data_IF_178753523376
#
_entry.id   IF_178753523376
#
_cell.length_a   1.000
_cell.length_b   1.000
_cell.length_c   1.000
_cell.angle_alpha   90.00
_cell.angle_beta   90.00
_cell.angle_gamma   90.00
#
_symmetry.space_group_name_H-M   'P 1'
#
loop_
_entity.id
_entity.type
_entity.pdbx_description
1 polymer ?
#
# COMPACT_ATOMS: atom_id res chain seq x y z
N UNK A 1 42.78 60.60 -0.56
CA UNK A 1 42.38 59.84 0.52
C UNK A 1 41.30 58.58 -0.69
N UNK A 2 41.54 57.56 -0.49
CA UNK A 2 40.53 56.53 -2.20
C UNK A 2 39.75 55.96 -0.96
N UNK A 3 38.55 56.18 -1.36
CA UNK A 3 37.25 55.77 -0.92
C UNK A 3 36.76 54.29 -1.37
N UNK A 4 37.15 53.15 -1.02
CA UNK A 4 36.91 51.91 -1.12
C UNK A 4 35.48 51.67 -0.90
N UNK A 5 34.41 51.54 -1.91
CA UNK A 5 33.35 51.17 -1.32
C UNK A 5 33.08 49.23 -1.50
N UNK A 6 32.80 48.86 -0.35
CA UNK A 6 32.90 47.55 0.19
C UNK A 6 30.97 47.27 -0.26
N UNK A 7 31.29 46.69 -1.45
CA UNK A 7 29.61 45.72 -1.97
C UNK A 7 29.58 44.99 -1.27
N UNK A 8 28.42 45.01 -0.37
CA UNK A 8 28.40 43.93 0.50
C UNK A 8 27.22 43.28 -0.53
N UNK A 9 27.48 41.89 -0.61
CA UNK A 9 26.61 40.78 -1.77
C UNK A 9 25.74 40.18 -0.35
N UNK A 10 24.40 40.69 -0.54
CA UNK A 10 23.70 39.51 0.33
C UNK A 10 23.47 38.29 -0.08
N UNK A 11 24.55 37.20 0.20
CA UNK A 11 23.49 36.08 -0.34
C UNK A 11 22.68 35.89 0.21
N UNK A 12 21.02 36.02 -0.29
CA UNK A 12 19.89 35.43 -0.24
C UNK A 12 19.90 33.55 -0.46
N UNK A 13 20.17 32.89 0.73
CA UNK A 13 20.14 31.41 0.58
C UNK A 13 18.78 31.36 0.54
N UNK A 14 18.33 30.87 -0.53
CA UNK A 14 17.07 30.04 -1.51
C UNK A 14 17.24 29.08 -0.62
N UNK A 15 16.49 28.85 0.36
CA UNK A 15 15.84 27.89 1.16
C UNK A 15 14.87 27.05 -0.26
N UNK A 16 15.17 25.78 -0.85
CA UNK A 16 14.68 25.46 -1.56
C UNK A 16 13.61 24.36 -0.81
N UNK A 17 12.16 25.03 -0.78
CA UNK A 17 11.23 24.24 0.13
C UNK A 17 10.79 23.04 -1.18
N UNK A 18 10.54 21.99 -0.52
CA UNK A 18 10.38 20.92 -1.38
C UNK A 18 8.84 21.26 -2.18
N UNK A 19 8.86 20.70 -3.05
CA UNK A 19 7.87 21.16 -4.06
C UNK A 19 6.65 20.38 -4.11
N UNK A 20 5.44 20.17 -4.08
CA UNK A 20 4.09 19.01 -4.76
C UNK A 20 4.32 18.46 -5.91
N UNK A 21 4.56 17.01 -6.08
CA UNK A 21 4.99 16.34 -7.62
C UNK A 21 3.47 17.74 -8.36
N UNK A 22 2.49 16.77 -8.01
CA UNK A 22 1.57 17.67 -9.24
C UNK A 22 1.71 19.03 -9.07
N UNK A 23 1.90 19.96 -8.60
CA UNK A 23 2.91 20.99 -9.08
C UNK A 23 3.91 21.08 -9.99
N UNK A 24 5.04 20.69 -9.40
CA UNK A 24 6.19 20.71 -10.55
C UNK A 24 5.34 20.04 -12.16
N UNK A 25 4.92 18.57 -11.68
CA UNK A 25 4.15 18.57 -13.48
C UNK A 25 3.45 19.50 -14.41
N UNK A 26 2.89 19.99 -13.68
CA UNK A 26 1.69 21.43 -13.88
C UNK A 26 3.09 22.18 -14.96
N UNK A 27 4.02 22.68 -14.07
CA UNK A 27 4.86 23.71 -14.64
C UNK A 27 5.80 22.96 -15.69
N UNK A 28 5.72 21.75 -15.71
CA UNK A 28 6.35 20.99 -16.51
C UNK A 28 7.91 21.08 -16.10
N UNK A 29 8.40 21.19 -14.94
CA UNK A 29 9.42 21.24 -14.20
C UNK A 29 10.16 19.61 -13.87
N UNK A 30 8.78 18.73 -13.92
CA UNK A 30 9.16 17.18 -13.42
C UNK A 30 8.26 17.16 -14.81
N UNK A 31 9.05 15.59 -15.22
CA UNK A 31 7.91 14.37 -15.68
C UNK A 31 8.09 13.03 -14.93
N UNK A 32 6.66 12.52 -14.65
CA UNK A 32 6.46 12.00 -14.01
C UNK A 32 5.88 10.87 -14.76
N UNK A 33 6.39 9.02 -14.54
CA UNK A 33 5.83 8.32 -15.27
C UNK A 33 5.53 7.21 -14.28
N UNK A 34 4.64 6.38 -13.88
CA UNK A 34 3.95 5.62 -12.76
C UNK A 34 3.58 4.67 -13.61
N UNK A 35 3.55 3.44 -12.61
CA UNK A 35 2.97 2.01 -13.25
C UNK A 35 2.78 0.92 -11.87
N UNK A 36 1.75 0.58 -11.83
CA UNK A 36 1.94 -0.45 -10.59
C UNK A 36 2.75 -1.27 -10.83
N UNK A 37 3.15 -1.92 -9.48
CA UNK A 37 4.58 -2.71 -8.86
C UNK A 37 4.02 -4.02 -9.11
N UNK A 38 4.17 -4.75 -9.83
CA UNK A 38 4.11 -6.20 -9.98
C UNK A 38 4.61 -7.24 -8.94
N UNK A 39 5.89 -6.53 -8.72
CA UNK A 39 6.96 -7.27 -7.55
C UNK A 39 7.00 -6.89 -6.13
N UNK A 40 5.41 -6.40 -5.96
CA UNK A 40 4.66 -5.96 -4.52
C UNK A 40 3.27 -6.41 -4.58
N UNK A 41 3.17 -6.04 -3.37
CA UNK A 41 1.98 -5.85 -3.13
C UNK A 41 0.70 -5.04 -2.76
N UNK A 42 -0.38 -4.65 -2.95
CA UNK A 42 -1.35 -3.42 -3.52
C UNK A 42 -1.10 -2.65 -1.86
N UNK A 43 -1.23 -3.51 -1.09
CA UNK A 43 -0.90 -2.38 0.59
C UNK A 43 0.48 -1.99 1.00
N UNK A 44 1.81 -2.26 0.13
CA UNK A 44 2.95 -2.55 0.58
C UNK A 44 3.65 -1.19 -0.57
N UNK A 45 4.26 -1.86 -1.71
CA UNK A 45 4.88 -0.89 -2.48
C UNK A 45 4.26 -0.89 -3.71
N UNK A 46 2.93 -0.41 -3.77
CA UNK A 46 2.00 -0.66 -4.74
C UNK A 46 2.38 0.26 -6.58
N UNK A 47 3.27 1.34 -6.21
CA UNK A 47 3.57 1.69 -7.51
C UNK A 47 5.27 2.14 -7.85
N UNK A 48 5.35 1.44 -8.56
CA UNK A 48 6.68 2.19 -9.28
C UNK A 48 6.64 3.15 -10.28
N UNK A 49 7.51 4.40 -9.67
CA UNK A 49 7.63 5.82 -10.36
C UNK A 49 9.31 6.05 -10.96
N UNK A 50 8.98 6.56 -12.20
CA UNK A 50 9.95 7.24 -12.81
C UNK A 50 10.35 8.71 -12.44
N UNK A 51 10.76 9.68 -12.11
CA UNK A 51 10.94 10.71 -11.86
C UNK A 51 12.20 11.59 -12.88
N UNK A 52 11.53 12.61 -13.67
CA UNK A 52 12.87 12.91 -14.58
C UNK A 52 12.54 14.64 -14.38
N UNK A 53 14.13 14.96 -14.06
CA UNK A 53 13.92 17.06 -13.57
C UNK A 53 14.29 17.20 -15.21
N UNK A 54 13.22 17.88 -15.12
CA UNK A 54 13.45 18.90 -16.95
C UNK A 54 13.35 19.96 -16.86
N UNK A 55 13.25 20.63 -15.24
CA UNK A 55 14.05 22.08 -15.41
C UNK A 55 16.06 22.15 -15.57
N UNK A 56 15.90 23.33 -15.32
CA UNK A 56 17.94 23.54 -15.61
C UNK A 56 18.45 23.76 -14.15
N UNK A 57 17.60 23.10 -12.85
CA UNK A 57 17.91 23.27 -11.22
C UNK A 57 17.66 22.20 -10.76
N UNK A 58 18.35 22.45 -9.22
CA UNK A 58 17.79 21.25 -8.99
C UNK A 58 16.37 21.59 -8.50
N UNK A 59 15.62 20.24 -8.45
CA UNK A 59 14.43 20.24 -7.74
C UNK A 59 14.43 19.23 -6.64
N UNK A 60 13.38 19.63 -5.55
CA UNK A 60 13.29 19.04 -4.29
C UNK A 60 11.52 18.50 -4.14
N UNK A 61 11.47 17.27 -4.82
CA UNK A 61 9.76 16.53 -4.61
C UNK A 61 9.48 16.05 -3.81
N UNK A 62 8.02 16.75 -3.23
CA UNK A 62 7.62 16.38 -2.48
C UNK A 62 6.13 15.50 -2.55
N UNK A 63 5.91 14.03 -2.12
CA UNK A 63 4.85 13.34 -2.58
C UNK A 63 4.42 12.87 -1.15
N UNK A 64 3.95 13.42 -0.02
CA UNK A 64 3.23 13.66 1.19
C UNK A 64 2.66 12.40 1.61
N UNK A 65 2.60 11.66 2.62
CA UNK A 65 1.11 10.37 3.03
C UNK A 65 -0.01 11.28 2.90
N UNK A 66 -1.19 10.74 2.22
CA UNK A 66 -2.30 11.19 2.04
C UNK A 66 -2.42 11.70 0.60
N UNK A 67 -0.83 11.80 -0.59
CA UNK A 67 -1.40 11.95 -1.64
C UNK A 67 -2.03 10.97 -2.72
N UNK A 68 -2.60 11.67 -3.52
CA UNK A 68 -3.35 10.20 -4.46
C UNK A 68 -2.68 10.53 -5.48
N UNK A 69 -2.64 9.16 -6.34
CA UNK A 69 -2.24 8.63 -7.50
C UNK A 69 -3.07 7.89 -8.25
N UNK A 70 -3.84 8.75 -9.09
CA UNK A 70 -5.26 8.44 -9.79
C UNK A 70 -5.11 6.86 -11.23
N UNK A 71 -5.35 5.67 -10.79
CA UNK A 71 -5.37 4.91 -12.54
C UNK A 71 -5.76 5.42 -13.45
N UNK A 72 -5.32 5.19 -14.56
CA UNK A 72 -5.54 5.81 -15.78
C UNK A 72 -6.62 5.16 -16.50
N UNK A 73 -6.91 3.57 -15.97
CA UNK A 73 -7.66 2.68 -16.31
C UNK A 73 -8.92 2.87 -15.28
N UNK A 74 -10.38 2.83 -15.43
CA UNK A 74 -10.97 2.90 -14.13
C UNK A 74 -11.25 1.55 -13.47
N UNK A 75 -11.11 0.16 -14.19
CA UNK A 75 -10.91 -0.70 -13.81
C UNK A 75 -9.80 -1.28 -12.32
N UNK A 76 -8.76 -0.29 -12.15
CA UNK A 76 -8.12 -0.71 -11.16
C UNK A 76 -8.30 0.57 -9.96
N UNK A 77 -7.55 0.46 -8.79
CA UNK A 77 -7.82 0.89 -7.62
C UNK A 77 -6.71 2.30 -7.67
N UNK A 78 -7.25 3.32 -7.36
CA UNK A 78 -7.07 4.80 -7.05
C UNK A 78 -5.90 4.05 -5.67
N UNK A 79 -4.72 4.78 -5.97
CA UNK A 79 -3.96 4.47 -4.78
C UNK A 79 -3.43 5.93 -3.94
N UNK A 80 -3.32 5.91 -2.15
CA UNK A 80 -3.19 7.12 -1.21
C UNK A 80 -1.60 6.40 -0.91
N UNK A 81 -0.92 7.29 -1.38
CA UNK A 81 0.38 7.57 -0.35
C UNK A 81 0.11 7.34 0.90
N UNK A 82 0.96 6.34 1.87
CA UNK A 82 1.16 6.26 3.45
C UNK A 82 2.69 5.64 3.73
N UNK A 83 3.51 6.65 2.98
CA UNK A 83 4.43 7.00 3.52
C UNK A 83 5.32 8.55 2.19
N UNK A 84 5.49 9.82 3.48
CA UNK A 84 6.28 10.71 2.49
C UNK A 84 7.25 10.53 2.29
N UNK A 85 7.47 11.07 0.90
CA UNK A 85 9.05 11.19 0.45
C UNK A 85 8.99 12.90 0.06
N UNK A 86 10.31 12.86 -0.06
CA UNK A 86 11.05 13.84 -0.53
C UNK A 86 12.49 13.45 -1.71
N UNK A 87 11.92 13.32 -2.51
CA UNK A 87 13.04 13.26 -3.97
C UNK A 87 13.65 14.36 -4.07
N UNK A 88 14.90 14.90 -4.04
CA UNK A 88 16.24 15.54 -4.72
C UNK A 88 16.51 15.48 -6.15
N UNK A 89 16.71 15.72 -7.05
CA UNK A 89 16.96 15.70 -8.54
C UNK A 89 17.73 17.11 -9.31
N UNK A 90 18.84 16.20 -9.45
CA UNK A 90 19.88 17.46 -10.36
C UNK A 90 18.79 17.71 -11.66
N UNK A 91 19.65 18.89 -12.55
CA UNK A 91 19.12 18.78 -13.58
C UNK A 91 19.30 17.99 -14.40
N UNK A 92 18.49 17.32 -14.99
CA UNK A 92 18.22 16.30 -16.29
C UNK A 92 18.47 14.94 -15.76
N UNK A 93 18.35 14.63 -14.46
CA UNK A 93 18.76 13.62 -13.31
C UNK A 93 17.32 12.42 -13.34
N UNK A 94 17.52 10.93 -13.49
CA UNK A 94 16.29 10.43 -13.20
C UNK A 94 16.25 9.91 -12.47
N UNK A 95 15.01 9.42 -11.54
CA UNK A 95 15.32 8.98 -10.00
C UNK A 95 14.18 7.69 -10.11
N UNK A 96 13.93 6.34 -10.03
CA UNK A 96 12.97 5.05 -9.63
C UNK A 96 13.06 5.61 -8.22
N UNK A 97 11.79 5.22 -7.92
CA UNK A 97 11.23 4.92 -6.44
C UNK A 97 10.18 4.18 -6.44
N UNK A 98 10.18 3.32 -5.40
CA UNK A 98 8.94 2.29 -5.42
C UNK A 98 7.57 2.99 -4.26
N UNK A 99 6.62 3.27 -4.24
CA UNK A 99 5.97 4.19 -3.36
C UNK A 99 5.21 3.44 -2.14
N UNK A 100 5.13 3.44 -0.90
CA UNK A 100 4.47 2.85 -0.23
C UNK A 100 3.15 3.42 -0.13
N UNK A 101 1.79 2.93 -0.57
CA UNK A 101 0.66 3.39 -0.95
C UNK A 101 -0.63 1.90 -0.09
N UNK A 102 -1.74 2.57 -0.39
CA UNK A 102 -2.58 1.09 -0.14
C UNK A 102 -4.49 1.89 -1.37
N UNK A 103 -4.35 0.77 -1.81
CA UNK A 103 -5.73 1.08 -2.55
C UNK A 103 -6.94 1.45 -2.00
N UNK A 104 -7.39 2.57 -2.95
CA UNK A 104 -9.04 3.37 -2.20
C UNK A 104 -10.09 2.60 -2.42
N UNK A 105 -10.71 1.35 -3.03
CA UNK A 105 -11.64 1.11 -3.97
C UNK A 105 -11.99 -0.26 -4.16
N UNK A 106 -12.12 -1.20 -2.90
CA UNK A 106 -12.23 -2.52 -2.36
C UNK A 106 -12.52 -3.10 -3.23
N UNK A 107 -13.52 -2.90 -4.90
CA UNK A 107 -13.77 -3.75 -5.73
C UNK A 107 -13.37 -3.69 -7.21
N UNK A 108 -12.38 -2.77 -6.62
CA UNK A 108 -11.76 -2.72 -8.54
C UNK A 108 -10.05 -3.20 -8.17
N UNK A 109 -9.80 -3.67 -9.33
CA UNK A 109 -8.46 -4.20 -9.49
C UNK A 109 -7.04 -3.78 -8.57
N UNK A 110 -6.38 -4.69 -8.41
CA UNK A 110 -4.97 -4.16 -7.68
C UNK A 110 -3.97 -3.56 -8.73
N UNK A 111 -3.28 -2.85 -8.62
CA UNK A 111 -1.96 -2.58 -9.01
C UNK A 111 -1.51 -3.15 -10.24
N UNK A 112 -1.46 -3.30 -11.80
CA UNK A 112 -0.15 -4.03 -12.46
C UNK A 112 0.83 -3.18 -12.92
N UNK A 113 2.02 -3.80 -13.55
CA UNK A 113 2.65 -3.47 -14.40
C UNK A 113 2.13 -2.88 -15.69
N UNK A 114 0.63 -3.57 -15.96
CA UNK A 114 -0.08 -2.77 -17.27
C UNK A 114 -0.78 -1.53 -17.26
N UNK A 115 -1.22 -1.63 -15.50
CA UNK A 115 -1.71 0.11 -14.98
C UNK A 115 -0.65 1.59 -14.92
N UNK A 116 -0.83 2.51 -15.65
CA UNK A 116 -0.47 3.20 -15.53
C UNK A 116 -1.11 4.67 -14.38
N UNK A 117 -0.64 5.19 -14.06
CA UNK A 117 -0.94 6.53 -12.89
C UNK A 117 -0.84 7.54 -12.92
N UNK A 118 -1.53 8.73 -12.73
CA UNK A 118 -1.12 10.18 -12.69
C UNK A 118 -1.11 11.04 -11.43
N UNK A 119 -0.41 11.57 -10.99
CA UNK A 119 -0.15 12.33 -9.46
C UNK A 119 -1.23 13.37 -9.62
N UNK A 120 -2.60 13.45 -8.83
CA UNK A 120 -3.68 14.22 -8.46
C UNK A 120 -3.39 15.54 -7.29
N UNK A 121 -4.16 14.87 -6.36
CA UNK A 121 -3.93 15.62 -5.51
C UNK A 121 -4.33 15.22 -3.54
N UNK A 122 -3.96 16.18 -2.76
CA UNK A 122 -4.54 15.51 -1.26
C UNK A 122 -5.86 14.53 -1.10
N UNK A 123 -5.59 13.45 -0.58
CA UNK A 123 -7.04 13.09 -0.36
C UNK A 123 -7.91 14.12 0.46
N UNK A 124 -9.12 13.66 0.68
CA UNK A 124 -10.11 13.50 1.83
C UNK A 124 -9.10 13.82 3.03
N UNK A 125 -9.88 14.98 4.03
CA UNK A 125 -9.32 15.04 5.67
C UNK A 125 -9.09 13.98 6.27
N UNK A 126 -10.02 13.02 6.66
CA UNK A 126 -9.97 11.89 7.37
C UNK A 126 -8.78 10.55 6.49
N UNK A 127 -8.69 10.64 5.22
CA UNK A 127 -7.78 9.37 4.73
C UNK A 127 -6.49 9.59 4.77
N UNK A 128 -6.26 11.26 4.70
CA UNK A 128 -5.01 11.80 5.13
C UNK A 128 -4.60 11.82 6.63
N UNK A 129 -5.16 11.96 7.25
CA UNK A 129 -5.06 11.22 9.06
C UNK A 129 -4.60 10.07 8.60
N UNK A 130 -5.60 8.86 8.39
CA UNK A 130 -5.41 7.57 8.50
C UNK A 130 -4.13 7.63 7.81
N UNK A 131 -3.99 8.10 6.54
CA UNK A 131 -2.60 7.45 5.50
C UNK A 131 -1.07 8.03 6.68
N UNK A 132 -1.37 9.33 7.02
CA UNK A 132 -0.36 9.90 8.17
C UNK A 132 -0.26 9.23 9.84
N UNK A 133 -1.65 8.75 9.96
CA UNK A 133 -1.15 7.37 11.03
C UNK A 133 -0.90 5.70 10.36
N UNK A 134 -0.70 5.55 9.53
CA UNK A 134 -0.35 4.19 8.87
C UNK A 134 1.30 4.41 9.23
N UNK A 135 1.81 5.82 8.53
CA UNK A 135 2.96 6.25 8.25
C UNK A 135 3.56 6.12 9.41
N UNK A 136 3.38 6.61 10.40
CA UNK A 136 3.72 6.94 11.83
C UNK A 136 4.06 5.54 12.59
N UNK A 137 2.99 4.79 12.24
CA UNK A 137 3.34 3.70 12.97
C UNK A 137 3.84 1.96 11.80
N UNK A 138 4.40 2.68 10.73
CA UNK A 138 4.63 1.74 9.37
C UNK A 138 3.41 0.63 9.28
N UNK A 139 2.87 0.88 9.42
CA UNK A 139 1.18 -0.32 9.60
C UNK A 139 1.16 -0.62 8.18
N UNK A 140 1.90 -0.76 6.98
CA UNK A 140 2.04 -1.28 5.68
C UNK A 140 1.66 -2.64 5.21
N UNK A 141 0.57 -3.02 6.26
CA UNK A 141 0.52 -4.72 6.08
C UNK A 141 -1.06 -4.48 5.66
N UNK A 142 -1.22 -6.05 5.68
CA UNK A 142 -3.35 -5.96 5.38
C UNK A 142 -4.28 -5.67 6.53
N UNK A 143 -3.84 -5.33 7.48
CA UNK A 143 -5.09 -4.97 8.49
C UNK A 143 -4.77 -2.76 8.42
N UNK A 144 -3.56 -2.50 7.52
CA UNK A 144 -3.52 -1.13 6.88
C UNK A 144 -4.77 -0.58 5.90
N UNK A 145 -4.49 -2.01 5.15
CA UNK A 145 -4.83 -1.80 4.14
C UNK A 145 -6.83 -2.18 4.07
N UNK A 146 -6.91 -3.01 5.05
CA UNK A 146 -8.29 -3.10 5.21
C UNK A 146 -9.30 -1.80 6.11
N UNK A 147 -7.80 -1.14 6.72
CA UNK A 147 -8.04 0.27 7.58
C UNK A 147 -8.91 1.41 6.53
N UNK A 148 -7.91 1.44 5.41
CA UNK A 148 -8.05 2.29 3.87
C UNK A 148 -9.83 1.91 3.70
N UNK A 149 -10.19 0.89 3.25
CA UNK A 149 -10.96 0.58 2.44
C UNK A 149 -12.43 0.48 3.73
N UNK A 150 -11.94 0.13 4.87
CA UNK A 150 -13.39 0.36 5.98
C UNK A 150 -13.94 2.03 5.96
N UNK A 151 -12.48 2.69 6.00
CA UNK A 151 -12.64 4.40 5.81
C UNK A 151 -13.30 4.93 4.89
N UNK A 152 -13.07 3.97 4.15
CA UNK A 152 -13.57 5.00 2.16
C UNK A 152 -14.77 4.16 1.68
N UNK A 153 -15.02 3.37 1.97
CA UNK A 153 -16.61 2.01 1.70
C UNK A 153 -17.54 2.73 2.75
N UNK A 154 -17.25 3.11 3.95
CA UNK A 154 -17.83 3.38 5.31
C UNK A 154 -18.68 2.15 6.04
N UNK A 155 -17.69 0.67 5.68
CA UNK A 155 -18.02 -0.36 6.60
C UNK A 155 -17.47 -0.35 8.20
N UNK A 156 -18.39 -1.38 8.44
CA UNK A 156 -18.36 -1.20 9.72
C UNK A 156 -16.40 -1.86 10.32
N UNK A 157 -16.42 -1.31 11.39
CA UNK A 157 -15.23 -1.41 11.87
C UNK A 157 -14.47 -2.49 12.55
N UNK A 158 -15.02 -3.56 12.46
CA UNK A 158 -14.61 -5.19 12.37
C UNK A 158 -14.34 -5.22 10.93
N UNK A 159 -14.66 -4.79 9.94
CA UNK A 159 -14.31 -4.95 8.61
C UNK A 159 -12.27 -4.66 8.68
N UNK A 160 -12.24 -4.29 9.51
CA UNK A 160 -10.59 -4.02 9.92
C UNK A 160 -9.61 -5.48 10.44
N UNK A 161 -9.75 -6.67 9.31
CA UNK A 161 -9.67 -7.67 10.14
C UNK A 161 -7.88 -8.29 9.62
N UNK A 162 -7.37 -8.28 10.64
CA UNK A 162 -6.01 -9.54 10.33
C UNK A 162 -5.54 -10.70 10.92
N UNK A 163 -4.32 -11.45 10.51
CA UNK A 163 -3.94 -11.98 11.72
C UNK A 163 -3.04 -11.38 12.81
N UNK A 164 -2.51 -10.54 12.22
CA UNK A 164 -2.28 -9.47 13.60
C UNK A 164 -3.55 -9.37 14.23
N UNK A 165 -3.85 -9.58 14.83
CA UNK A 165 -5.14 -8.97 16.05
C UNK A 165 -4.48 -7.63 16.39
N UNK A 166 -3.12 -7.45 17.48
CA UNK A 166 -2.89 -6.47 17.79
C UNK A 166 -2.97 -5.03 17.42
N UNK A 167 -2.45 -5.31 15.92
CA UNK A 167 -2.47 -3.68 14.64
C UNK A 167 -4.18 -3.77 14.58
N UNK A 168 -4.87 -4.62 14.25
CA UNK A 168 -6.10 -4.46 13.72
C UNK A 168 -6.63 -3.71 14.69
N UNK A 169 -6.55 -4.23 16.09
CA UNK A 169 -7.35 -3.66 17.06
C UNK A 169 -6.79 -2.13 17.26
N UNK A 170 -5.79 -1.31 17.02
CA UNK A 170 -5.09 -0.60 17.46
C UNK A 170 -5.68 0.40 16.39
N UNK A 171 -5.94 0.27 15.32
CA UNK A 171 -6.47 0.27 13.93
C UNK A 171 -7.91 0.86 13.54
N UNK A 172 -9.01 -0.24 14.40
CA UNK A 172 -10.33 -0.22 14.93
C UNK A 172 -10.12 0.90 15.79
N UNK A 173 -9.78 0.78 17.15
CA UNK A 173 -9.95 2.03 17.61
C UNK A 173 -9.27 3.44 16.72
N UNK A 174 -8.33 3.58 16.55
CA UNK A 174 -8.18 5.02 15.57
C UNK A 174 -9.50 5.12 14.90
N UNK A 175 -9.95 4.56 14.00
CA UNK A 175 -11.33 4.86 13.01
C UNK A 175 -12.33 5.31 14.20
N UNK A 176 -12.35 4.06 15.15
CA UNK A 176 -13.34 4.66 16.03
C UNK A 176 -13.28 6.56 16.07
N UNK A 177 -11.74 6.81 16.81
CA UNK A 177 -11.79 7.96 17.34
C UNK A 177 -12.19 8.79 16.06
N UNK A 178 -11.56 8.51 15.03
CA UNK A 178 -11.26 9.43 13.29
C UNK A 178 -12.99 9.89 12.77
N UNK A 179 -13.94 8.52 13.35
CA UNK A 179 -15.61 8.68 12.62
C UNK A 179 -16.60 8.93 13.95
N UNK A 180 -16.26 8.49 14.62
CA UNK A 180 -17.48 8.34 15.86
C UNK A 180 -18.11 7.25 16.04
N UNK A 181 -17.62 5.93 14.26
CA UNK A 181 -17.95 5.23 14.53
C UNK A 181 -17.81 3.88 15.99
N UNK A 182 -18.70 3.21 16.55
CA UNK A 182 -18.38 2.15 17.27
C UNK A 182 -17.54 0.92 16.99
N UNK A 183 -17.27 0.31 17.99
CA UNK A 183 -16.66 -0.62 17.59
C UNK A 183 -17.81 -2.04 17.71
N UNK A 184 -18.31 -2.48 16.61
CA UNK A 184 -18.90 -3.60 16.74
C UNK A 184 -18.72 -5.26 17.15
N UNK A 185 -19.52 -6.28 17.91
CA UNK A 185 -19.37 -7.34 17.51
C UNK A 185 -19.43 -8.18 15.98
N UNK A 186 -18.46 -8.79 14.92
CA UNK A 186 -18.63 -9.46 14.15
C UNK A 186 -19.91 -10.84 13.97
N UNK A 187 -20.54 -10.57 13.10
CA UNK A 187 -21.80 -11.13 13.27
C UNK A 187 -21.33 -12.75 12.74
N UNK A 188 -22.20 -13.93 13.82
CA UNK A 188 -22.10 -14.82 13.80
C UNK A 188 -21.51 -15.75 12.05
N UNK A 189 -22.99 -15.11 11.64
CA UNK A 189 -22.46 -15.74 9.74
C UNK A 189 -21.39 -15.33 8.79
N UNK A 190 -20.85 -14.12 9.34
CA UNK A 190 -19.56 -13.57 8.64
C UNK A 190 -18.62 -13.90 9.76
N UNK A 191 -18.25 -14.51 10.98
CA UNK A 191 -17.42 -14.79 11.26
C UNK A 191 -16.06 -15.20 10.20
N UNK A 192 -16.33 -16.02 9.50
CA UNK A 192 -15.04 -16.58 8.46
C UNK A 192 -14.70 -15.78 7.83
N UNK A 193 -15.50 -14.42 7.67
CA UNK A 193 -15.13 -13.28 6.50
C UNK A 193 -14.01 -12.69 7.37
N UNK A 194 -14.21 -12.27 8.44
CA UNK A 194 -13.74 -11.16 9.33
C UNK A 194 -12.64 -11.76 10.61
N UNK A 195 -12.89 -12.88 11.00
CA UNK A 195 -12.20 -13.09 12.27
C UNK A 195 -11.19 -14.82 11.01
N UNK A 196 -10.00 -13.76 10.94
CA UNK A 196 -9.14 -14.78 10.41
C UNK A 196 -8.57 -15.94 11.23
N UNK A 197 -9.02 -16.59 12.70
CA UNK A 197 -8.53 -17.37 13.46
C UNK A 197 -9.88 -18.31 13.50
N UNK A 198 -10.72 -18.11 12.47
CA UNK A 198 -11.87 -19.01 12.55
C UNK A 198 -11.41 -20.20 11.42
N UNK A 199 -11.37 -21.45 11.59
CA UNK A 199 -11.32 -22.23 10.58
C UNK A 199 -12.16 -22.41 9.44
N UNK A 200 -12.08 -23.21 8.38
CA UNK A 200 -12.82 -23.64 7.36
C UNK A 200 -13.89 -24.55 7.65
N UNK A 201 -15.42 -24.33 7.46
CA UNK A 201 -16.15 -25.33 8.33
C UNK A 201 -17.57 -25.93 7.27
N UNK A 202 -17.27 -25.62 6.02
CA UNK A 202 -18.08 -26.54 5.02
C UNK A 202 -17.25 -27.39 4.06
N UNK A 203 -16.42 -26.54 2.98
CA UNK A 203 -16.01 -27.19 1.68
C UNK A 203 -13.98 -26.61 1.79
N UNK A 204 -13.23 -27.71 2.67
CA UNK A 204 -11.84 -27.08 2.94
C UNK A 204 -10.78 -27.60 1.35
N UNK A 205 -10.28 -26.52 1.02
CA UNK A 205 -9.60 -26.99 -0.25
C UNK A 205 -8.50 -26.48 0.68
N UNK A 206 -7.00 -27.13 0.66
CA UNK A 206 -5.93 -27.19 1.31
C UNK A 206 -4.51 -28.27 0.74
N UNK A 207 -3.62 -27.41 1.22
CA UNK A 207 -2.16 -27.91 0.59
C UNK A 207 -0.70 -27.81 1.51
N UNK A 208 0.40 -27.51 0.86
CA UNK A 208 1.60 -27.85 1.90
C UNK A 208 2.14 -27.10 0.54
N UNK A 209 3.21 -26.26 1.27
CA UNK A 209 4.20 -24.99 0.90
C UNK A 209 5.60 -25.36 1.53
N UNK A 210 6.56 -25.85 0.99
CA UNK A 210 7.63 -25.77 1.59
C UNK A 210 8.37 -24.62 1.18
N UNK A 211 9.46 -23.95 1.70
CA UNK A 211 10.34 -22.97 1.35
C UNK A 211 11.36 -23.02 2.73
N UNK A 212 12.62 -22.15 2.22
CA UNK A 212 13.85 -22.04 3.20
C UNK A 212 14.35 -20.48 3.23
N UNK A 213 14.02 -20.17 4.30
CA UNK A 213 14.47 -18.69 4.53
C UNK A 213 15.51 -18.60 5.43
N UNK A 214 16.81 -17.80 4.48
CA UNK A 214 18.36 -18.36 5.14
C UNK A 214 18.49 -17.18 6.55
N UNK A 215 17.15 -16.18 7.42
CA UNK A 215 17.26 -15.37 8.02
C UNK A 215 16.16 -15.35 8.38
N UNK A 216 16.13 -14.85 9.54
CA UNK A 216 14.86 -14.92 10.57
C UNK A 216 13.95 -13.31 9.53
N UNK A 217 12.53 -13.82 9.09
CA UNK A 217 12.21 -12.92 7.89
C UNK A 217 10.65 -12.51 8.63
N UNK A 218 9.92 -11.37 8.71
CA UNK A 218 8.27 -11.96 8.75
C UNK A 218 7.59 -11.94 7.26
N UNK A 219 6.97 -12.69 7.37
CA UNK A 219 6.10 -13.30 6.40
C UNK A 219 4.67 -13.04 6.38
N UNK A 220 3.71 -12.47 4.90
CA UNK A 220 2.65 -12.67 5.23
C UNK A 220 2.12 -13.85 3.82
N UNK A 221 1.91 -14.95 4.42
CA UNK A 221 1.04 -16.26 3.28
C UNK A 221 -0.04 -15.91 2.94
N UNK A 222 -0.84 -15.79 2.07
CA UNK A 222 -2.38 -15.56 1.83
C UNK A 222 -2.88 -15.40 0.65
N UNK A 223 -4.20 -15.66 0.23
CA UNK A 223 -4.86 -16.16 -0.89
C UNK A 223 -5.24 -14.53 -1.19
N UNK A 224 -5.38 -14.42 -2.33
CA UNK A 224 -5.80 -13.42 -3.33
C UNK A 224 -7.00 -13.72 -4.41
N UNK A 225 -7.38 -12.80 -4.69
CA UNK A 225 -8.47 -13.13 -6.41
C UNK A 225 -7.74 -12.84 -7.39
N UNK A 226 -8.19 -13.21 -8.56
CA UNK A 226 -7.60 -13.29 -9.77
C UNK A 226 -6.81 -11.67 -10.40
N UNK A 227 -8.30 -10.30 -9.78
CA UNK A 227 -7.43 -9.00 -9.78
C UNK A 227 -6.22 -8.99 -8.56
N UNK A 228 -5.92 -9.88 -7.86
CA UNK A 228 -4.78 -9.42 -7.68
C UNK A 228 -5.56 -8.97 -5.80
N UNK A 229 -6.29 -8.82 -5.48
CA UNK A 229 -6.85 -8.11 -4.16
C UNK A 229 -6.74 -9.00 -2.94
N UNK A 230 -6.17 -8.84 -1.84
CA UNK A 230 -6.43 -9.74 -0.49
C UNK A 230 -7.62 -10.43 -0.37
N UNK A 231 -7.27 -11.67 -0.06
CA UNK A 231 -8.79 -12.54 0.44
C UNK A 231 -8.54 -12.93 1.60
N UNK A 232 -7.86 -13.25 1.91
CA UNK A 232 -7.65 -14.06 3.72
C UNK A 232 -5.82 -14.24 3.35
N UNK A 233 -5.43 -13.96 4.63
CA UNK A 233 -4.18 -14.19 5.08
C UNK A 233 -3.93 -15.59 6.12
N UNK A 234 -3.32 -16.32 5.05
CA UNK A 234 -2.70 -17.73 6.35
C UNK A 234 -1.97 -17.91 7.15
N UNK A 235 -1.02 -16.99 6.98
CA UNK A 235 -0.17 -16.56 7.93
C UNK A 235 0.52 -15.67 8.25
N UNK A 236 0.64 -15.08 8.99
CA UNK A 236 1.42 -14.04 9.74
C UNK A 236 2.28 -13.57 10.53
N UNK A 237 3.87 -13.50 10.70
CA UNK A 237 4.29 -14.16 11.68
C UNK A 237 5.93 -14.32 11.25
N UNK A 238 7.08 -14.53 11.76
CA UNK A 238 8.32 -14.62 11.79
C UNK A 238 8.45 -16.02 11.03
N UNK A 239 9.98 -16.09 10.13
CA UNK A 239 10.16 -17.71 9.56
C UNK A 239 11.52 -17.53 9.57
N UNK A 240 11.95 -18.67 9.99
CA UNK A 240 13.40 -19.05 9.78
C UNK A 240 13.68 -20.38 9.35
N UNK A 241 15.01 -20.66 8.65
CA UNK A 241 15.37 -21.82 7.81
C UNK A 241 14.38 -22.64 7.27
N UNK A 242 14.51 -24.02 7.19
CA UNK A 242 13.19 -24.71 6.57
C UNK A 242 12.16 -24.43 7.26
N UNK A 243 10.95 -24.19 6.19
CA UNK A 243 9.45 -24.24 6.70
C UNK A 243 8.51 -24.75 6.08
N UNK A 244 7.37 -25.63 6.60
CA UNK A 244 6.38 -26.09 6.01
C UNK A 244 5.28 -25.33 6.20
N UNK A 245 4.28 -24.89 5.49
CA UNK A 245 3.10 -23.91 5.69
C UNK A 245 1.91 -24.70 4.93
N UNK A 246 1.29 -25.47 5.87
CA UNK A 246 0.03 -25.65 5.47
C UNK A 246 -0.65 -24.84 5.61
N UNK A 247 -1.92 -24.47 4.45
CA UNK A 247 -3.59 -23.48 4.18
C UNK A 247 -4.40 -24.43 4.20
N UNK A 248 -5.48 -23.85 4.38
CA UNK A 248 -6.83 -24.27 4.20
C UNK A 248 -7.66 -23.01 4.32
N UNK A 249 -8.55 -23.11 3.50
CA UNK A 249 -9.93 -22.25 3.44
C UNK A 249 -11.32 -22.94 2.58
N UNK A 250 -12.10 -22.06 3.36
CA UNK A 250 -13.65 -22.42 2.47
C UNK A 250 -14.07 -22.02 1.39
N UNK A 251 -14.24 -22.96 0.66
CA UNK A 251 -14.30 -23.09 -1.00
C UNK A 251 -15.60 -22.78 -1.21
N UNK A 252 -16.65 -22.81 -0.78
CA UNK A 252 -18.38 -21.94 -0.50
C UNK A 252 -18.17 -20.91 -0.30
N UNK A 253 -17.15 -19.75 0.81
CA UNK A 253 -16.58 -18.71 0.87
C UNK A 253 -16.06 -17.97 -0.17
N UNK A 254 -15.07 -19.10 -0.86
CA UNK A 254 -14.21 -18.28 -1.82
C UNK A 254 -14.35 -18.99 -2.72
N UNK A 255 -15.49 -18.75 -3.83
CA UNK A 255 -15.85 -19.76 -4.53
C UNK A 255 -15.64 -19.48 -6.02
N UNK A 256 -14.69 -18.29 -6.52
CA UNK A 256 -14.27 -17.83 -7.78
C UNK A 256 -12.97 -19.48 -8.48
N UNK A 257 -12.95 -19.45 -9.82
CA UNK A 257 -12.50 -20.41 -10.47
C UNK A 257 -11.11 -20.13 -10.48
N UNK A 258 -10.42 -19.24 -9.90
CA UNK A 258 -9.03 -18.49 -10.26
C UNK A 258 -8.41 -17.91 -8.93
N UNK A 259 -7.52 -18.45 -7.94
CA UNK A 259 -6.81 -17.80 -7.12
C UNK A 259 -5.67 -17.82 -7.40
N UNK A 260 -4.74 -16.54 -6.69
CA UNK A 260 -3.16 -16.63 -6.02
C UNK A 260 -2.79 -16.56 -5.29
N UNK A 261 -2.21 -17.68 -4.33
CA UNK A 261 -1.29 -17.64 -2.87
C UNK A 261 -0.11 -17.30 -3.43
N UNK A 262 0.02 -16.18 -2.45
CA UNK A 262 1.17 -15.30 -2.49
C UNK A 262 1.95 -15.55 -1.24
N UNK A 263 3.61 -15.33 -0.92
CA UNK A 263 4.76 -15.51 -0.33
C UNK A 263 4.46 -13.99 0.15
N UNK A 264 4.83 -13.21 1.16
CA UNK A 264 5.28 -11.91 0.94
C UNK A 264 6.11 -11.48 2.40
N UNK A 265 7.09 -11.25 1.87
CA UNK A 265 8.55 -10.66 2.31
C UNK A 265 9.15 -9.18 2.03
N UNK A 266 9.61 -8.39 3.20
CA UNK A 266 10.40 -6.96 2.88
C UNK A 266 9.63 -6.79 1.73
N UNK A 267 8.36 -6.38 1.71
CA UNK A 267 7.17 -5.95 0.98
C UNK A 267 7.60 -6.48 -0.93
N UNK A 268 8.18 -7.79 -0.63
CA UNK A 268 8.08 -8.08 -2.19
C UNK A 268 7.36 -9.41 -2.31
N UNK A 269 6.60 -9.92 -3.26
CA UNK A 269 6.29 -10.97 -3.59
C UNK A 269 7.64 -12.55 -4.04
N UNK A 270 7.92 -13.26 -2.67
CA UNK A 270 8.62 -13.95 -3.21
C UNK A 270 8.23 -15.63 -3.98
N UNK A 271 6.97 -15.76 -3.76
CA UNK A 271 6.16 -16.83 -4.35
C UNK A 271 4.89 -16.33 -4.44
N UNK A 272 4.65 -16.71 -6.24
CA UNK A 272 3.15 -16.27 -6.38
C UNK A 272 2.70 -17.55 -7.01
N UNK A 273 1.84 -18.37 -6.58
CA UNK A 273 1.04 -19.81 -6.77
C UNK A 273 -0.58 -19.76 -7.38
N UNK A 274 -0.60 -19.58 -9.08
CA UNK A 274 -2.46 -19.92 -9.64
C UNK A 274 -2.76 -21.18 -8.86
N UNK A 275 -3.60 -20.55 -8.60
CA UNK A 275 -4.96 -22.35 -8.08
C UNK A 275 -5.63 -21.83 -8.95
N UNK A 276 -6.17 -22.68 -9.84
CA UNK A 276 -7.31 -23.30 -10.71
C UNK A 276 -8.30 -24.33 -10.40
N UNK A 277 -9.31 -24.24 -10.45
CA UNK A 277 -10.33 -24.89 -10.38
C UNK A 277 -11.37 -25.73 -11.06
N UNK A 278 -11.68 -26.73 -12.08
CA UNK A 278 -12.98 -26.48 -12.80
C UNK A 278 -13.86 -26.77 -11.88
N UNK A 279 -15.07 -26.15 -12.06
CA UNK A 279 -16.13 -26.26 -11.07
C UNK A 279 -17.25 -26.05 -12.03
#
# INVERSE_FOLDING_TARGET
MRTIIFAVILLAAFVSHAQMISELQKSGSIKCYTIGNDSSVHYALPLAIRLVNAAKTKLDVKIPAGFVFVATDSSYQNIVITESIVATLQPGQTKQINLRGMCMEQSDHAPSGTCHYNPDKMAADKIVKLAQFIEKNKFWSPAGQQAMWTLIDDEPLYGVSSLDTSQAAILQKYLSELTGKKIEEIPADESYLYDYQVKPHKVTVGGEVEFNMKHKIMVVWALYSEDGILLREMYNGPVEGHQTLNFEYDAEVYSDPVYYLKLVADDKILYNKRLSFDR
#
